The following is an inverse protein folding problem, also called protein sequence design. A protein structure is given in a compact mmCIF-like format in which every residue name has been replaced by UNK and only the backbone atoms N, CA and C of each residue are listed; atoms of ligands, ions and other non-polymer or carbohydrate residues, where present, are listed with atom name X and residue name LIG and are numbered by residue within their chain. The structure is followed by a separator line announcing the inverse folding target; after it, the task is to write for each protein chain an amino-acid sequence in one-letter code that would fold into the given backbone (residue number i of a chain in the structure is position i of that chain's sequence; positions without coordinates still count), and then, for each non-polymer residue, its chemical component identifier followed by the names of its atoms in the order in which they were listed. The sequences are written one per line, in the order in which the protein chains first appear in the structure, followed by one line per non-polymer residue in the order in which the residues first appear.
data_IF_278455219775
#
_entry.id   IF_278455219775
#
_cell.length_a   1.000
_cell.length_b   1.000
_cell.length_c   1.000
_cell.angle_alpha   90.00
_cell.angle_beta   90.00
_cell.angle_gamma   90.00
#
_symmetry.space_group_name_H-M   'P 1'
#
loop_
_entity.id
_entity.type
_entity.pdbx_description
1 polymer ?
#
# COMPACT_ATOMS: atom_id res chain seq x y z
N UNK A 1 5.80 -16.87 5.01
CA UNK A 1 4.91 -16.01 4.53
C UNK A 1 4.86 -14.93 4.36
N UNK A 2 5.22 -14.11 3.17
CA UNK A 2 4.63 -12.84 3.10
C UNK A 2 3.61 -11.76 2.84
N UNK A 3 3.60 -10.72 4.24
CA UNK A 3 2.14 -10.13 4.65
C UNK A 3 2.46 -9.19 3.97
N UNK A 4 0.97 -8.93 3.31
CA UNK A 4 0.96 -7.30 2.28
C UNK A 4 -0.85 -7.37 3.22
N UNK A 5 -0.58 -5.59 3.67
CA UNK A 5 -1.65 -4.83 3.59
C UNK A 5 -2.43 -3.61 2.75
N UNK A 6 -3.81 -3.78 2.75
CA UNK A 6 -4.14 -3.46 1.49
C UNK A 6 -5.02 -2.15 2.57
N UNK A 7 -4.59 -1.07 2.32
CA UNK A 7 -5.48 -0.20 2.86
C UNK A 7 -6.17 0.91 1.84
N UNK A 8 -7.37 0.27 1.89
CA UNK A 8 -8.14 1.55 0.77
C UNK A 8 -9.23 1.10 0.89
N UNK A 9 -9.85 2.41 0.49
CA UNK A 9 -11.45 3.19 1.51
C UNK A 9 -12.75 2.13 0.56
N UNK A 10 -12.32 2.26 -0.85
CA UNK A 10 -13.50 1.87 -1.85
C UNK A 10 -13.49 0.26 -1.60
N UNK A 11 -14.54 -0.52 -1.15
CA UNK A 11 -14.60 -1.87 -0.76
C UNK A 11 -14.39 -2.50 -2.33
N UNK A 12 -15.01 -2.36 -3.46
CA UNK A 12 -14.52 -3.12 -4.41
C UNK A 12 -12.86 -3.20 -5.09
N UNK A 13 -12.75 -1.78 -5.24
CA UNK A 13 -10.77 -1.99 -5.41
C UNK A 13 -9.87 -2.58 -4.24
N UNK A 14 -10.74 -2.79 -3.36
CA UNK A 14 -10.21 -3.46 -2.49
C UNK A 14 -10.33 -4.91 -2.58
N UNK A 15 -11.40 -5.43 -3.04
CA UNK A 15 -11.23 -6.76 -2.83
C UNK A 15 -11.14 -7.04 -4.58
N UNK A 16 -10.56 -6.32 -5.45
CA UNK A 16 -9.61 -6.70 -6.60
C UNK A 16 -8.71 -7.01 -6.40
N UNK A 17 -8.07 -6.45 -5.43
CA UNK A 17 -6.51 -6.23 -5.18
C UNK A 17 -6.31 -7.42 -4.52
N UNK A 18 -7.32 -8.15 -3.50
CA UNK A 18 -7.02 -8.94 -2.97
C UNK A 18 -7.16 -10.37 -3.78
N UNK A 19 -8.54 -10.17 -4.92
CA UNK A 19 -8.55 -11.38 -5.76
C UNK A 19 -7.36 -11.35 -6.47
N UNK A 20 -6.51 -10.59 -6.83
CA UNK A 20 -5.49 -11.02 -7.99
C UNK A 20 -4.53 -11.22 -6.79
N UNK A 21 -4.31 -10.91 -5.53
CA UNK A 21 -3.11 -11.32 -4.45
C UNK A 21 -3.41 -12.92 -4.32
N UNK A 22 -4.83 -13.50 -4.15
CA UNK A 22 -5.06 -14.62 -3.57
C UNK A 22 -4.41 -16.11 -4.10
N UNK A 23 -3.89 -15.79 -5.40
CA UNK A 23 -3.18 -16.80 -6.26
C UNK A 23 -1.87 -16.73 -5.91
N UNK A 24 -1.30 -16.03 -5.26
CA UNK A 24 -0.29 -15.44 -4.94
C UNK A 24 0.12 -16.32 -3.13
N UNK A 25 1.61 -16.59 -2.60
CA UNK A 25 1.51 -17.38 -1.45
C UNK A 25 1.80 -16.42 -0.48
N UNK A 26 0.95 -15.29 -0.17
CA UNK A 26 0.67 -13.55 0.92
C UNK A 26 -0.24 -14.12 1.54
N UNK A 27 0.01 -13.44 3.15
CA UNK A 27 -0.95 -13.69 3.86
C UNK A 27 -1.55 -12.28 3.82
N UNK A 28 -3.07 -11.98 3.67
CA UNK A 28 -3.43 -10.70 3.03
C UNK A 28 -3.96 -10.10 4.09
N UNK A 29 -3.95 -8.79 4.77
CA UNK A 29 -4.67 -7.71 5.76
C UNK A 29 -5.32 -6.58 4.66
N UNK A 30 -6.58 -6.07 5.41
CA UNK A 30 -7.03 -5.16 4.48
C UNK A 30 -7.23 -3.88 5.97
N UNK A 31 -7.77 -2.78 5.39
CA UNK A 31 -8.17 -1.40 6.22
C UNK A 31 -8.80 -0.83 5.30
N UNK A 32 -9.44 -0.16 5.87
CA UNK A 32 -10.57 0.67 4.99
C UNK A 32 -10.14 2.29 4.91
N UNK A 33 -9.77 2.41 6.28
CA UNK A 33 -9.02 4.32 6.16
C UNK A 33 -7.18 4.12 6.48
N UNK A 34 -6.96 5.47 6.39
CA UNK A 34 -5.76 6.01 7.28
C UNK A 34 -5.47 5.20 8.80
N UNK A 35 -5.99 5.67 9.71
CA UNK A 35 -6.51 5.32 11.11
C UNK A 35 -5.98 3.61 10.97
N UNK A 36 -7.16 3.52 10.44
CA UNK A 36 -6.96 1.79 10.84
C UNK A 36 -6.24 0.99 9.90
N UNK A 37 -5.08 1.66 9.10
CA UNK A 37 -3.98 1.18 8.32
C UNK A 37 -2.66 1.40 8.93
N UNK A 38 -2.53 2.24 9.86
CA UNK A 38 -1.45 2.65 10.72
C UNK A 38 -1.51 1.64 12.35
N UNK A 39 -3.38 0.82 12.47
CA UNK A 39 -3.04 0.41 13.48
C UNK A 39 -2.86 -1.15 13.03
N UNK A 40 -3.60 -1.43 12.06
CA UNK A 40 -3.05 -2.41 11.84
C UNK A 40 -1.65 -2.87 11.17
N UNK A 41 -0.94 -2.17 10.88
CA UNK A 41 0.17 -2.22 9.97
C UNK A 41 1.33 -2.23 11.21
N UNK A 42 0.87 -1.37 12.80
CA UNK A 42 1.72 -1.85 14.03
C UNK A 42 1.19 -2.75 14.31
N UNK A 43 0.13 -3.82 14.20
CA UNK A 43 0.08 -5.09 14.93
C UNK A 43 0.48 -6.10 13.99
N UNK A 44 0.54 -6.05 12.32
CA UNK A 44 0.88 -7.46 11.72
C UNK A 44 2.24 -6.92 11.18
N UNK A 45 2.98 -6.04 10.91
CA UNK A 45 4.16 -5.71 10.67
C UNK A 45 4.07 -6.29 9.28
N UNK A 46 3.45 -5.49 8.35
CA UNK A 46 3.61 -6.06 6.98
C UNK A 46 5.10 -5.91 6.04
N UNK A 47 5.09 -6.89 5.03
CA UNK A 47 6.51 -6.90 4.37
C UNK A 47 6.39 -5.73 2.95
N UNK A 48 5.12 -5.55 2.70
CA UNK A 48 4.47 -4.54 2.15
C UNK A 48 3.03 -4.24 2.36
N UNK A 49 3.15 -2.74 1.87
CA UNK A 49 1.61 -1.68 2.11
C UNK A 49 1.13 -1.36 0.63
N UNK A 50 0.39 -1.57 0.36
CA UNK A 50 -0.53 -1.00 -1.11
C UNK A 50 -1.52 -0.27 0.10
N UNK A 51 -1.16 1.30 -0.47
CA UNK A 51 -2.03 2.03 0.22
C UNK A 51 -2.76 3.73 -0.77
N UNK A 52 -3.39 3.30 -0.72
CA UNK A 52 -4.51 4.51 -1.66
C UNK A 52 -4.43 6.28 -1.04
N UNK A 53 -3.62 7.13 -1.82
CA UNK A 53 -3.15 8.25 -1.53
C UNK A 53 -4.56 9.33 -1.02
N UNK A 54 -5.91 8.64 -1.78
CA UNK A 54 -7.32 9.58 -1.55
C UNK A 54 -7.74 8.87 -0.40
N UNK A 55 -8.03 9.12 0.66
CA UNK A 55 -8.86 8.61 1.50
C UNK A 55 -9.67 10.02 2.22
N UNK A 56 -10.57 9.24 2.86
CA UNK A 56 -11.45 10.23 3.80
C UNK A 56 -10.93 10.19 5.10
N UNK A 57 -11.49 11.09 6.05
CA UNK A 57 -10.74 10.37 7.32
C UNK A 57 -9.84 11.74 7.72
N UNK A 58 -9.32 11.46 9.24
CA UNK A 58 -8.28 12.29 9.52
C UNK A 58 -6.73 12.05 8.31
N UNK A 59 -6.76 11.06 8.07
CA UNK A 59 -4.90 10.94 7.73
C UNK A 59 -5.56 10.35 6.06
N UNK A 60 -4.61 11.22 5.12
CA UNK A 60 -4.44 10.26 3.55
C UNK A 60 -3.61 9.30 3.71
N UNK A 61 -3.15 8.83 2.40
CA UNK A 61 -2.55 8.02 2.02
C UNK A 61 -0.91 8.46 2.26
N UNK A 62 -0.56 10.14 2.32
CA UNK A 62 0.45 10.11 2.08
C UNK A 62 1.03 10.57 3.69
N UNK A 63 0.23 10.74 4.35
CA UNK A 63 0.29 11.13 5.96
C UNK A 63 0.47 9.69 6.45
N UNK A 64 -0.30 8.67 6.47
CA UNK A 64 0.25 7.39 6.69
C UNK A 64 1.51 6.69 6.20
N UNK A 65 1.61 7.15 5.08
CA UNK A 65 3.40 6.82 4.66
C UNK A 65 4.36 7.29 5.51
N UNK A 66 4.36 8.84 5.61
CA UNK A 66 4.99 9.61 6.27
C UNK A 66 5.31 8.69 7.98
N UNK A 67 3.60 8.51 8.58
CA UNK A 67 4.03 7.77 9.96
C UNK A 67 4.64 6.37 9.54
N UNK A 68 4.41 5.75 8.69
CA UNK A 68 5.21 4.07 8.45
C UNK A 68 6.86 4.50 8.68
N UNK A 69 7.67 5.54 7.72
CA UNK A 69 8.85 6.04 7.62
C UNK A 69 9.02 6.29 8.96
N UNK A 70 8.31 6.73 9.75
CA UNK A 70 8.96 7.58 11.16
C UNK A 70 8.89 6.18 11.91
N UNK A 71 8.29 5.05 11.71
CA UNK A 71 8.08 3.84 12.84
C UNK A 71 9.32 3.27 12.97
N UNK A 72 10.48 2.85 13.59
CA UNK A 72 11.21 2.08 13.66
C UNK A 72 10.93 0.40 13.22
N UNK A 73 10.21 0.10 13.93
CA UNK A 73 9.39 -1.43 13.66
C UNK A 73 8.92 -1.34 12.28
N UNK A 74 8.85 -0.28 11.50
CA UNK A 74 8.00 -0.21 10.36
C UNK A 74 9.02 0.22 8.87
N UNK A 75 10.33 -0.33 9.54
CA UNK A 75 11.59 0.23 8.65
C UNK A 75 11.91 -0.71 7.52
N UNK A 76 11.24 -1.80 7.57
CA UNK A 76 11.85 -2.86 6.03
C UNK A 76 10.66 -2.87 5.29
N UNK A 77 9.16 -2.21 6.07
CA UNK A 77 8.12 -2.34 5.05
C UNK A 77 7.99 -1.10 3.75
N UNK A 78 7.85 -2.51 2.56
CA UNK A 78 7.53 -1.62 1.22
C UNK A 78 6.64 -1.01 1.61
N UNK A 79 6.09 0.39 0.71
CA UNK A 79 4.74 1.24 0.85
C UNK A 79 5.10 1.62 -0.73
N UNK A 80 3.74 0.93 -1.33
CA UNK A 80 3.26 1.21 -2.93
C UNK A 80 2.07 2.10 -2.67
N UNK A 81 2.34 3.24 -2.86
CA UNK A 81 0.94 4.63 -3.51
C UNK A 81 -0.12 4.03 -4.49
N UNK A 82 -1.34 4.31 -4.19
CA UNK A 82 -2.42 3.78 -5.04
C UNK A 82 -2.65 5.43 -5.17
N UNK A 83 -2.72 5.77 -6.93
CA UNK A 83 -2.81 7.40 -7.00
C UNK A 83 -3.68 7.14 -8.38
N UNK A 84 -4.08 8.50 -8.55
CA UNK A 84 -5.19 8.52 -9.82
C UNK A 84 -4.10 9.46 -10.87
N UNK A 85 -4.78 8.79 -12.22
CA UNK A 85 -4.28 9.21 -13.35
C UNK A 85 -3.61 10.94 -12.98
N UNK A 86 -2.94 10.57 -13.52
CA UNK A 86 -2.09 12.07 -14.46
C UNK A 86 -1.92 13.40 -12.68
N UNK A 87 -1.88 12.74 -11.72
CA UNK A 87 -1.19 13.63 -10.33
C UNK A 87 0.37 13.70 -10.53
N UNK A 88 0.91 13.91 -11.60
CA UNK A 88 1.90 14.28 -11.16
C UNK A 88 2.78 14.49 -9.71
N UNK A 89 1.83 15.63 -9.14
CA UNK A 89 2.29 15.83 -8.12
C UNK A 89 1.88 15.20 -6.45
N UNK A 90 1.44 13.93 -6.99
CA UNK A 90 1.30 12.67 -5.69
C UNK A 90 2.49 11.80 -5.85
N UNK A 91 3.00 11.88 -7.39
CA UNK A 91 4.59 11.32 -7.30
C UNK A 91 5.43 11.86 -6.87
N UNK A 92 5.69 13.31 -6.81
CA UNK A 92 6.85 13.52 -5.92
C UNK A 92 6.55 13.82 -4.48
N UNK A 93 4.93 13.88 -4.00
CA UNK A 93 4.54 13.75 -2.87
C UNK A 93 5.11 12.61 -2.64
N UNK A 94 4.90 11.26 -2.52
CA UNK A 94 4.66 10.43 -2.95
C UNK A 94 6.39 10.09 -2.16
N UNK A 95 7.14 10.05 -3.24
CA UNK A 95 8.45 10.00 -3.08
C UNK A 95 9.35 10.72 -1.60
N UNK A 96 8.95 11.62 -1.42
CA UNK A 96 9.32 12.57 -0.30
C UNK A 96 8.06 11.91 0.60
N UNK A 97 7.44 11.25 1.05
CA UNK A 97 6.95 10.69 2.05
C UNK A 97 7.41 9.30 2.19
N UNK A 98 8.35 8.83 1.22
CA UNK A 98 8.98 7.87 1.58
C UNK A 98 8.75 6.51 1.31
N UNK A 99 7.80 6.63 0.01
CA UNK A 99 7.22 5.42 -1.06
C UNK A 99 8.09 4.78 -1.99
N UNK A 100 8.25 3.67 -1.76
CA UNK A 100 9.05 2.96 -2.73
C UNK A 100 8.60 3.24 -4.01
N UNK A 101 7.54 2.80 -4.13
CA UNK A 101 6.88 3.00 -5.81
C UNK A 101 5.45 3.25 -5.84
N UNK A 102 4.74 3.45 -7.02
CA UNK A 102 3.29 4.16 -7.01
C UNK A 102 2.54 3.14 -8.17
N UNK A 103 1.25 3.20 -7.99
CA UNK A 103 0.49 2.32 -9.12
C UNK A 103 -0.27 3.52 -9.77
N UNK A 104 -0.98 3.51 -10.79
CA UNK A 104 -1.57 4.35 -11.10
C UNK A 104 -3.06 3.88 -11.16
N UNK A 105 -4.06 4.41 -11.03
CA UNK A 105 -5.26 3.78 -11.10
C UNK A 105 -5.99 4.21 -12.72
N UNK A 106 -6.74 3.05 -13.18
CA UNK A 106 -7.18 1.80 -12.48
C UNK A 106 -6.02 0.75 -12.42
N UNK A 107 -5.90 0.22 -11.15
CA UNK A 107 -4.97 -0.99 -10.79
C UNK A 107 -4.86 -2.22 -12.04
N UNK A 108 -3.87 -2.10 -12.96
CA UNK A 108 -3.65 -3.21 -13.51
C UNK A 108 -3.16 -4.38 -12.78
N UNK A 109 -3.64 -5.52 -13.00
CA UNK A 109 -3.19 -6.60 -11.89
C UNK A 109 -2.08 -6.81 -12.29
N UNK A 110 -1.52 -7.08 -13.89
CA UNK A 110 -0.03 -7.81 -13.81
C UNK A 110 1.02 -6.57 -13.31
N UNK A 111 0.54 -5.38 -13.48
CA UNK A 111 1.60 -3.79 -12.93
C UNK A 111 1.69 -4.69 -11.73
N UNK A 112 0.31 -4.80 -10.56
CA UNK A 112 0.60 -5.12 -9.61
C UNK A 112 1.46 -5.94 -9.35
N UNK A 113 1.15 -7.42 -9.71
CA UNK A 113 2.36 -8.51 -9.23
C UNK A 113 3.68 -8.03 -9.45
N UNK A 114 3.69 -7.79 -11.16
CA UNK A 114 5.31 -7.27 -11.24
C UNK A 114 6.15 -6.41 -10.38
N UNK A 115 5.20 -5.18 -9.75
CA UNK A 115 6.03 -4.36 -8.60
C UNK A 115 5.95 -4.38 -7.41
N UNK A 116 4.85 -5.90 -6.94
CA UNK A 116 5.36 -6.57 -6.11
C UNK A 116 6.38 -7.48 -5.45
N UNK A 117 6.76 -8.23 -6.82
CA UNK A 117 7.91 -9.37 -6.93
C UNK A 117 8.96 -8.95 -7.03
N UNK A 118 9.23 -7.51 -7.45
CA UNK A 118 9.93 -6.33 -8.01
C UNK A 118 10.72 -5.90 -6.15
N UNK A 119 9.89 -5.62 -5.16
CA UNK A 119 9.93 -5.12 -4.26
C UNK A 119 9.93 -6.44 -2.87
N UNK A 120 9.83 -7.13 -3.29
CA UNK A 120 9.95 -8.54 -2.32
C UNK A 120 10.24 -9.83 -3.24
N UNK A 121 11.46 -9.45 -3.48
CA UNK A 121 11.64 -10.73 -4.27
C UNK A 121 11.92 -12.30 -3.40
N UNK A 122 11.52 -13.26 -3.98
CA UNK A 122 11.77 -14.15 -3.09
C UNK A 122 13.01 -14.31 -3.54
N UNK A 123 13.65 -14.81 -2.15
CA UNK A 123 15.54 -15.42 -2.04
C UNK A 123 15.64 -16.84 -1.39
#
# INVERSE_FOLDING_TARGET
MKRVLIVEDQADIRKLIRMTLEFEPYEIFEAADGVEGLRKAAEVVPDLMLLDVMMPGELDGLQVCVQVRANPTLQGTRVVLLTARGQVKDRDAGQQAGADDYLIKPISPLQLIETIERLMPDT
#
